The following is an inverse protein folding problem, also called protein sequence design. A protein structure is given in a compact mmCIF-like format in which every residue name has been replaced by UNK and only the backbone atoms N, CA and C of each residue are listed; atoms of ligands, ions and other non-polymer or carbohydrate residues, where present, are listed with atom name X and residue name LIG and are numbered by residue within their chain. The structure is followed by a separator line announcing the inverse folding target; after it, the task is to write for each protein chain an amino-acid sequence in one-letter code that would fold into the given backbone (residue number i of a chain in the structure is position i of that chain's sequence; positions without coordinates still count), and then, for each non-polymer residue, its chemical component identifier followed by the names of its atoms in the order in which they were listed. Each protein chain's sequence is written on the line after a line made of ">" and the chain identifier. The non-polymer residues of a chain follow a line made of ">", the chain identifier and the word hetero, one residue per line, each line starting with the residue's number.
data_IF_909198052726
#
_entry.id   IF_909198052726
#
_cell.length_a   1.000
_cell.length_b   1.000
_cell.length_c   1.000
_cell.angle_alpha   90.00
_cell.angle_beta   90.00
_cell.angle_gamma   90.00
#
_symmetry.space_group_name_H-M   'P 1'
#
loop_
_entity.id
_entity.type
_entity.pdbx_description
1 polymer ?
#
# COMPACT_ATOMS: atom_id res chain seq x y z
N UNK A 1 -0.87 -0.69 3.01
CA UNK A 1 -1.38 0.40 3.84
C UNK A 1 -1.28 1.79 3.20
N UNK A 2 -0.10 2.11 2.66
CA UNK A 2 0.25 3.42 2.13
C UNK A 2 1.05 3.33 0.82
N UNK A 3 1.41 2.13 0.32
CA UNK A 3 2.18 1.99 -0.91
C UNK A 3 1.83 0.64 -1.51
N UNK A 4 1.70 0.60 -2.85
CA UNK A 4 1.25 -0.57 -3.60
C UNK A 4 -0.12 -1.06 -3.09
N UNK A 5 -0.37 -2.39 -3.07
CA UNK A 5 -1.61 -2.99 -2.57
C UNK A 5 -1.61 -3.18 -1.03
N UNK A 6 -0.92 -2.27 -0.34
CA UNK A 6 -0.70 -2.25 1.10
C UNK A 6 -1.10 -0.88 1.70
#
# INVERSE_FOLDING_TARGET
>A
KKWWKF
#
